data_IF_894081064414
#
_entry.id   IF_894081064414
#
_cell.length_a   1.000
_cell.length_b   1.000
_cell.length_c   1.000
_cell.angle_alpha   90.00
_cell.angle_beta   90.00
_cell.angle_gamma   90.00
#
_symmetry.space_group_name_H-M   'P 1'
#
loop_
_entity.id
_entity.type
_entity.pdbx_description
1 polymer ?
#
# COMPACT_ATOMS: atom_id res chain seq x y z
N UNK A 1 3.89 -15.80 -23.70
CA UNK A 1 4.78 -15.26 -23.44
C UNK A 1 6.00 -15.62 -22.58
N UNK A 2 7.03 -15.97 -22.73
CA UNK A 2 8.55 -16.44 -21.88
C UNK A 2 9.34 -15.72 -21.89
N UNK A 3 9.82 -15.44 -20.36
CA UNK A 3 10.96 -14.33 -20.45
C UNK A 3 11.95 -15.13 -19.32
N UNK A 4 13.11 -14.81 -19.78
CA UNK A 4 14.08 -15.18 -19.86
C UNK A 4 14.93 -14.57 -19.06
N UNK A 5 15.53 -15.03 -18.21
CA UNK A 5 16.58 -14.12 -17.44
C UNK A 5 17.47 -14.74 -16.97
N UNK A 6 19.18 -14.14 -17.71
CA UNK A 6 20.17 -14.83 -16.79
C UNK A 6 20.40 -13.95 -15.65
N UNK A 7 20.67 -14.53 -14.80
CA UNK A 7 20.93 -14.42 -13.32
C UNK A 7 23.10 -14.16 -13.46
N UNK A 8 23.57 -13.68 -13.34
CA UNK A 8 25.06 -13.83 -13.58
C UNK A 8 25.67 -13.90 -12.17
N UNK A 9 26.17 -15.02 -11.72
CA UNK A 9 27.04 -15.18 -10.55
C UNK A 9 26.29 -16.13 -10.06
N UNK A 10 27.29 -16.95 -8.72
CA UNK A 10 26.68 -17.95 -7.65
C UNK A 10 26.16 -17.36 -6.58
N UNK A 11 25.51 -17.92 -5.94
CA UNK A 11 24.39 -18.22 -4.55
C UNK A 11 23.34 -18.01 -4.60
N UNK A 12 22.48 -17.91 -3.53
CA UNK A 12 21.13 -17.44 -3.26
C UNK A 12 21.12 -15.69 -4.06
N UNK A 13 19.97 -15.32 -4.15
CA UNK A 13 19.12 -14.39 -5.09
C UNK A 13 17.77 -14.31 -4.32
N UNK A 14 17.63 -13.18 -4.22
CA UNK A 14 15.89 -12.24 -4.23
C UNK A 14 15.47 -12.02 -5.02
N UNK A 15 14.75 -12.89 -5.66
CA UNK A 15 13.88 -12.48 -7.02
C UNK A 15 12.49 -12.09 -6.89
N UNK A 16 12.28 -11.32 -7.26
CA UNK A 16 10.74 -10.72 -7.31
C UNK A 16 10.00 -10.94 -8.89
N UNK A 17 8.85 -11.04 -8.83
CA UNK A 17 8.87 -11.17 -10.17
C UNK A 17 7.15 -10.78 -10.45
N UNK A 18 7.03 -9.48 -11.24
CA UNK A 18 5.70 -8.75 -10.98
C UNK A 18 4.96 -9.27 -11.99
N UNK A 19 3.82 -9.35 -11.97
CA UNK A 19 2.80 -9.98 -12.68
C UNK A 19 2.44 -8.65 -13.95
N UNK A 20 1.19 -9.03 -14.98
CA UNK A 20 0.83 -7.69 -15.45
C UNK A 20 -0.30 -7.15 -14.74
N UNK A 21 -0.48 -6.04 -15.16
CA UNK A 21 -1.24 -4.95 -13.89
C UNK A 21 -2.52 -5.03 -14.84
N UNK A 22 -2.66 -5.37 -16.13
CA UNK A 22 -4.13 -5.24 -16.80
C UNK A 22 -4.10 -6.36 -17.67
N UNK A 23 -4.36 -7.61 -17.15
CA UNK A 23 -4.33 -8.70 -17.87
C UNK A 23 -4.88 -10.24 -16.45
N UNK A 24 -5.29 -10.76 -16.82
CA UNK A 24 -5.99 -11.70 -16.00
C UNK A 24 -4.84 -13.20 -16.15
N UNK A 25 -3.82 -13.19 -15.26
CA UNK A 25 -2.88 -14.20 -15.13
C UNK A 25 -3.73 -15.71 -14.88
N UNK A 26 -3.91 -16.87 -15.69
CA UNK A 26 -4.16 -17.69 -15.22
C UNK A 26 -3.61 -19.19 -14.78
N UNK A 27 -1.93 -18.91 -15.31
CA UNK A 27 -0.91 -19.62 -14.89
C UNK A 27 0.33 -18.63 -15.07
N UNK A 28 1.42 -19.43 -14.16
CA UNK A 28 3.19 -18.72 -14.01
C UNK A 28 3.83 -20.36 -13.66
N UNK A 29 4.84 -20.13 -14.71
CA UNK A 29 5.73 -21.35 -14.44
C UNK A 29 7.41 -20.93 -14.23
N UNK A 30 7.70 -21.38 -13.37
CA UNK A 30 9.08 -20.73 -12.92
C UNK A 30 10.44 -21.89 -13.55
N UNK A 31 11.31 -21.60 -14.56
CA UNK A 31 12.29 -22.56 -14.73
C UNK A 31 13.33 -22.68 -14.27
N UNK A 32 14.25 -23.42 -13.61
CA UNK A 32 15.38 -23.42 -12.52
C UNK A 32 16.77 -23.85 -13.98
N UNK A 33 17.68 -24.03 -13.44
CA UNK A 33 19.00 -24.82 -13.83
C UNK A 33 18.82 -26.34 -12.97
N UNK A 34 19.29 -27.01 -13.51
CA UNK A 34 18.94 -28.52 -12.91
C UNK A 34 20.15 -28.21 -11.58
N UNK A 35 19.26 -28.76 -10.67
CA UNK A 35 20.16 -28.18 -9.47
C UNK A 35 20.24 -26.74 -8.49
N UNK A 36 19.65 -26.05 -8.78
CA UNK A 36 19.10 -24.94 -8.85
C UNK A 36 18.16 -24.97 -7.52
N UNK A 37 17.89 -24.08 -6.66
CA UNK A 37 16.72 -24.22 -5.13
C UNK A 37 15.91 -22.67 -5.16
N UNK A 38 15.18 -23.02 -4.74
CA UNK A 38 14.11 -21.87 -4.64
C UNK A 38 13.49 -22.02 -3.32
N UNK A 39 13.66 -21.40 -2.72
CA UNK A 39 13.47 -20.89 -1.64
C UNK A 39 12.39 -19.45 -0.77
N UNK A 40 11.32 -19.54 -0.13
CA UNK A 40 10.82 -18.46 0.75
C UNK A 40 11.85 -17.59 0.77
N UNK A 41 11.58 -15.97 0.24
CA UNK A 41 12.24 -15.08 0.98
C UNK A 41 11.36 -14.27 1.99
N UNK A 42 11.68 -14.75 3.42
CA UNK A 42 11.37 -12.85 4.43
C UNK A 42 11.53 -11.36 4.10
N UNK A 43 10.40 -10.94 4.15
CA UNK A 43 10.48 -9.26 4.37
C UNK A 43 11.52 -9.21 5.40
N UNK A 44 13.03 -8.83 5.39
CA UNK A 44 13.37 -8.28 6.23
C UNK A 44 13.01 -7.45 7.28
N UNK A 45 12.14 -6.20 7.17
CA UNK A 45 11.05 -5.96 8.09
C UNK A 45 10.25 -6.72 9.51
N UNK A 46 9.97 -8.10 9.01
CA UNK A 46 9.42 -8.79 9.80
C UNK A 46 7.98 -8.82 9.53
N UNK A 47 7.75 -7.33 8.96
CA UNK A 47 6.20 -7.42 8.32
C UNK A 47 5.52 -8.61 7.62
N UNK A 48 4.31 -9.59 8.29
CA UNK A 48 3.50 -10.73 7.45
C UNK A 48 2.25 -10.17 6.75
N UNK A 49 1.47 -9.47 7.31
CA UNK A 49 0.70 -9.02 7.31
C UNK A 49 0.70 -8.14 5.81
N UNK A 50 -0.35 -7.90 4.74
CA UNK A 50 -0.31 -6.92 3.64
C UNK A 50 -0.42 -5.22 4.17
N UNK A 51 0.40 -4.39 3.37
CA UNK A 51 -0.64 -3.37 3.52
C UNK A 51 -1.51 -3.63 2.33
N UNK A 52 -3.06 -3.27 2.42
CA UNK A 52 -4.10 -3.41 1.48
C UNK A 52 -3.91 -1.71 0.95
N UNK A 53 -3.84 -1.60 -0.19
CA UNK A 53 -4.21 -0.43 -0.45
C UNK A 53 -4.96 0.03 -2.34
N UNK A 54 -6.35 0.69 -1.23
CA UNK A 54 -7.72 1.06 -1.78
C UNK A 54 -7.85 2.10 -2.77
N UNK A 55 -7.98 2.30 -4.20
CA UNK A 55 -7.81 3.52 -4.85
C UNK A 55 -7.86 3.81 -6.20
N UNK A 56 -7.65 4.37 -7.03
CA UNK A 56 -8.54 5.04 -8.34
C UNK A 56 -7.31 3.56 -9.58
N UNK A 57 -7.30 4.70 -11.05
CA UNK A 57 -6.38 4.06 -12.23
C UNK A 57 -4.81 4.24 -11.54
N UNK A 58 -4.46 4.72 -11.03
CA UNK A 58 -3.09 5.44 -10.44
C UNK A 58 -2.83 4.09 -9.73
N UNK A 59 -3.37 4.23 -8.18
CA UNK A 59 -3.54 2.81 -7.94
C UNK A 59 -3.05 1.22 -8.42
N UNK A 60 -4.09 1.47 -9.55
CA UNK A 60 -4.45 0.13 -10.77
C UNK A 60 -2.67 -0.22 -11.18
N UNK A 61 -2.09 0.78 -11.40
CA UNK A 61 -0.75 1.04 -12.16
C UNK A 61 -0.63 1.54 -13.59
N UNK A 62 -1.83 2.35 -13.54
CA UNK A 62 -1.99 3.49 -14.33
C UNK A 62 -0.28 4.83 -14.47
N UNK A 63 0.54 4.82 -15.83
CA UNK A 63 0.47 4.48 -16.67
C UNK A 63 2.03 4.23 -16.56
N UNK A 64 2.25 3.65 -16.11
CA UNK A 64 3.49 2.71 -15.50
C UNK A 64 3.85 1.59 -16.96
N UNK A 65 5.14 1.71 -17.38
CA UNK A 65 5.51 1.22 -18.77
C UNK A 65 5.74 -0.92 -18.24
N UNK A 66 6.11 -0.73 -17.19
CA UNK A 66 5.66 -2.40 -16.58
C UNK A 66 5.69 -2.06 -15.29
N UNK A 67 4.88 -3.25 -14.68
CA UNK A 67 4.46 -3.52 -13.00
C UNK A 67 5.24 -3.52 -12.51
N UNK A 68 6.92 -3.52 -12.72
CA UNK A 68 7.64 -3.24 -11.36
C UNK A 68 7.69 -2.12 -11.08
N UNK A 69 7.39 -1.03 -12.20
CA UNK A 69 7.56 0.75 -11.94
C UNK A 69 6.05 1.01 -11.50
N UNK A 70 5.36 0.44 -11.48
CA UNK A 70 3.39 0.64 -10.78
C UNK A 70 4.35 1.55 -9.16
N UNK A 71 3.69 2.69 -9.04
CA UNK A 71 4.14 3.59 -7.77
C UNK A 71 3.78 2.24 -6.33
N UNK A 72 2.51 1.65 -6.26
CA UNK A 72 2.39 0.72 -5.62
C UNK A 72 3.26 -0.39 -5.35
N UNK A 73 3.90 -1.12 -6.26
CA UNK A 73 5.38 -1.48 -6.58
C UNK A 73 6.00 -1.26 -5.73
N UNK A 74 6.69 -0.12 -6.31
CA UNK A 74 7.63 0.61 -5.77
C UNK A 74 7.83 0.83 -4.37
N UNK A 75 6.40 1.44 -3.45
CA UNK A 75 5.99 1.30 -2.36
C UNK A 75 6.14 0.41 -1.47
N UNK A 76 5.36 -0.76 -1.84
CA UNK A 76 5.68 -1.85 -1.14
C UNK A 76 7.49 -2.71 -1.47
N UNK A 77 8.00 -2.50 -2.41
CA UNK A 77 9.42 -2.58 -2.40
C UNK A 77 10.24 -1.85 -0.94
N UNK A 78 10.03 -0.58 -0.71
CA UNK A 78 10.67 0.42 -0.56
C UNK A 78 10.66 0.65 1.30
N UNK A 79 8.96 0.45 1.29
CA UNK A 79 8.71 0.11 2.62
C UNK A 79 8.80 -1.56 3.42
N UNK A 80 9.60 -2.04 2.34
CA UNK A 80 9.76 -4.00 2.53
C UNK A 80 8.17 -4.86 3.27
N UNK A 81 7.57 -4.59 2.60
CA UNK A 81 6.21 -5.43 3.03
C UNK A 81 4.94 -5.96 2.53
N UNK A 82 4.87 -7.31 2.57
CA UNK A 82 3.56 -7.60 1.48
C UNK A 82 2.94 -6.28 1.11
N UNK A 83 2.25 -6.30 -0.05
CA UNK A 83 1.44 -5.21 -0.81
C UNK A 83 0.28 -5.98 -1.69
N UNK A 84 -0.93 -5.57 -1.32
CA UNK A 84 -2.01 -5.81 -1.38
C UNK A 84 -2.50 -4.62 -2.62
N UNK A 85 -2.73 -4.65 -4.00
CA UNK A 85 -3.10 -3.62 -4.80
C UNK A 85 -4.28 -3.66 -5.14
N UNK A 86 -5.49 -2.74 -4.50
CA UNK A 86 -6.63 -2.54 -5.16
C UNK A 86 -7.15 -1.17 -5.51
N UNK A 87 -6.74 -1.70 -6.52
CA UNK A 87 -6.49 -0.25 -7.78
C UNK A 87 -7.88 -0.49 -8.52
N UNK A 88 -8.64 0.49 -8.62
CA UNK A 88 -10.06 0.32 -9.19
C UNK A 88 -10.38 1.35 -10.15
N UNK A 89 -10.02 1.12 -11.49
CA UNK A 89 -9.54 2.47 -12.58
C UNK A 89 -10.91 2.71 -12.95
N UNK A 90 -11.19 3.83 -12.28
CA UNK A 90 -12.53 5.22 -12.95
C UNK A 90 -13.54 4.24 -11.90
N UNK A 91 -13.33 3.75 -10.87
CA UNK A 91 -14.41 2.98 -9.83
C UNK A 91 -14.32 2.84 -8.44
N UNK A 92 -13.03 3.30 -7.87
CA UNK A 92 -13.00 3.53 -6.53
C UNK A 92 -13.65 4.52 -6.05
N UNK A 93 -14.74 4.72 -6.22
CA UNK A 93 -15.65 5.96 -5.63
C UNK A 93 -16.32 5.48 -4.30
N UNK A 94 -15.47 4.88 -3.21
CA UNK A 94 -15.97 4.62 -1.71
C UNK A 94 -17.33 4.12 -1.47
N UNK A 95 -17.46 3.08 -2.47
CA UNK A 95 -18.33 2.15 -2.01
C UNK A 95 -18.86 1.41 -0.87
N UNK A 96 -19.32 1.23 -0.30
CA UNK A 96 -19.64 0.29 0.90
C UNK A 96 -19.48 -1.09 1.02
N UNK A 97 -19.78 -1.65 0.06
CA UNK A 97 -19.64 -2.98 -0.24
C UNK A 97 -18.34 -3.54 -0.81
N UNK A 98 -17.43 -2.13 -1.34
CA UNK A 98 -16.08 -2.89 -1.24
C UNK A 98 -15.23 -2.30 -0.07
N UNK A 99 -15.57 -1.41 1.01
CA UNK A 99 -14.99 -1.61 2.30
C UNK A 99 -15.05 -2.91 2.88
N UNK A 100 -16.44 -3.58 2.89
CA UNK A 100 -16.82 -5.27 3.72
C UNK A 100 -15.30 -6.30 2.33
N UNK A 101 -15.17 -6.05 1.33
CA UNK A 101 -14.64 -6.77 0.70
C UNK A 101 -12.81 -6.38 1.18
N UNK A 102 -12.51 -5.22 1.24
CA UNK A 102 -11.25 -4.94 1.69
C UNK A 102 -10.91 -5.72 3.50
N UNK A 103 -12.00 -5.50 4.38
CA UNK A 103 -12.23 -5.54 5.21
C UNK A 103 -11.71 -7.24 5.82
N UNK A 104 -11.99 -8.10 4.32
CA UNK A 104 -11.68 -9.75 4.58
C UNK A 104 -10.35 -9.65 4.30
N UNK A 105 -9.60 -9.01 4.57
CA UNK A 105 -8.56 -9.45 4.47
C UNK A 105 -7.34 -9.18 5.71
N UNK A 106 -6.75 -9.65 5.98
CA UNK A 106 -6.47 -9.49 7.76
C UNK A 106 -4.52 -8.58 7.23
N UNK A 107 -5.20 -7.18 7.28
CA UNK A 107 -4.63 -6.24 6.91
C UNK A 107 -3.02 -5.82 8.23
N UNK A 108 -2.00 -5.10 7.42
CA UNK A 108 -0.99 -4.05 8.88
C UNK A 108 -1.07 -3.10 8.64
N UNK A 109 -1.70 -2.52 7.39
CA UNK A 109 -2.45 -1.14 7.44
C UNK A 109 -3.70 -1.04 6.13
N UNK A 110 -4.41 -0.60 5.87
CA UNK A 110 -5.53 -0.01 5.62
C UNK A 110 -4.73 1.50 4.48
N UNK A 111 -5.00 1.74 2.82
CA UNK A 111 -4.35 2.85 2.57
C UNK A 111 -5.67 3.40 1.10
N UNK A 112 -6.09 4.08 1.65
CA UNK A 112 -7.70 5.03 0.93
C UNK A 112 -7.27 5.84 0.39
N UNK A 113 -7.01 6.18 -1.36
CA UNK A 113 -6.66 6.95 -1.96
C UNK A 113 -8.21 6.85 -3.25
N UNK A 114 -8.81 7.31 -2.71
CA UNK A 114 -9.90 7.91 -3.41
C UNK A 114 -9.79 8.90 -4.57
N UNK A 115 -9.35 10.03 -4.56
CA UNK A 115 -9.63 11.56 -4.72
C UNK A 115 -9.57 11.57 -6.26
N UNK A 116 -9.04 11.21 -6.90
CA UNK A 116 -8.99 11.13 -8.61
C UNK A 116 -10.45 11.05 -9.37
N UNK A 117 -11.07 9.66 -8.62
CA UNK A 117 -12.31 9.04 -8.88
C UNK A 117 -13.72 9.90 -8.41
N UNK A 118 -13.52 10.42 -7.60
CA UNK A 118 -14.40 10.72 -6.56
C UNK A 118 -15.03 12.57 -6.65
N UNK A 119 -15.81 12.96 -6.53
CA UNK A 119 -16.16 14.60 -6.27
C UNK A 119 -15.97 15.02 -4.84
N UNK A 120 -16.05 15.83 -4.54
CA UNK A 120 -16.03 16.60 -2.99
C UNK A 120 -17.25 16.01 -2.16
N UNK A 121 -18.76 15.93 -3.71
CA UNK A 121 -19.93 15.31 -2.62
C UNK A 121 -19.22 14.20 -2.10
N UNK A 122 -19.36 12.64 -3.01
CA UNK A 122 -18.84 11.75 -2.77
C UNK A 122 -18.13 11.36 -1.27
N UNK A 123 -16.73 12.49 -1.41
CA UNK A 123 -16.09 12.27 -0.21
C UNK A 123 -16.43 12.54 0.93
N UNK A 124 -17.44 13.53 0.63
CA UNK A 124 -18.20 13.99 2.58
C UNK A 124 -19.20 12.89 2.25
N UNK A 125 -19.79 12.52 1.90
CA UNK A 125 -20.93 11.81 1.80
C UNK A 125 -20.29 10.12 2.52
N UNK A 126 -19.47 9.97 1.99
CA UNK A 126 -18.67 8.13 1.98
C UNK A 126 -17.72 8.26 2.22
N UNK A 127 -16.72 9.07 3.05
CA UNK A 127 -15.11 8.62 3.65
C UNK A 127 -15.20 8.12 4.56
N UNK A 128 -15.84 9.15 5.56
CA UNK A 128 -16.16 8.35 6.59
C UNK A 128 -16.84 7.05 7.50
N UNK A 129 -18.46 6.78 6.43
CA UNK A 129 -18.34 5.28 6.42
C UNK A 129 -17.49 4.67 5.87
N UNK A 130 -16.66 4.99 4.98
CA UNK A 130 -15.64 3.77 4.54
C UNK A 130 -14.43 3.45 5.41
N UNK A 131 -14.51 4.71 6.30
CA UNK A 131 -13.44 4.44 7.38
C UNK A 131 -13.78 3.64 8.24
N UNK A 132 -14.87 4.26 8.88
CA UNK A 132 -15.54 3.52 10.15
C UNK A 132 -15.74 2.13 9.98
N UNK A 133 -15.99 1.79 8.33
CA UNK A 133 -16.20 0.18 8.52
C UNK A 133 -14.82 -1.16 8.62
N UNK A 134 -13.53 -0.04 7.80
CA UNK A 134 -12.72 -0.72 7.71
C UNK A 134 -12.60 -0.93 9.29
N UNK A 135 -12.26 0.24 10.19
CA UNK A 135 -11.76 0.12 11.75
C UNK A 135 -12.76 -0.91 12.23
N UNK A 136 -14.35 -0.63 12.56
CA UNK A 136 -14.78 -1.30 12.92
C UNK A 136 -14.71 -3.15 12.94
N UNK A 137 -14.29 -3.40 11.77
CA UNK A 137 -13.74 -5.01 11.36
C UNK A 137 -12.19 -5.48 11.78
N UNK A 138 -11.29 -4.05 11.96
CA UNK A 138 -9.91 -4.18 11.94
C UNK A 138 -9.56 -3.18 13.37
N UNK A 139 -10.21 -2.65 14.40
CA UNK A 139 -9.96 -1.72 15.06
C UNK A 139 -8.52 -1.43 15.40
N UNK A 140 -7.86 -2.37 15.25
CA UNK A 140 -5.82 -2.34 16.09
C UNK A 140 -5.02 -1.81 14.56
N UNK A 141 -6.06 -2.00 13.24
CA UNK A 141 -5.02 -1.79 12.31
C UNK A 141 -5.03 -0.29 11.95
N UNK A 142 -4.08 0.32 11.55
CA UNK A 142 -3.82 1.97 11.20
C UNK A 142 -4.26 2.23 9.83
N UNK A 143 -5.05 3.27 9.77
CA UNK A 143 -5.60 3.57 8.55
C UNK A 143 -4.64 4.98 7.75
N UNK A 144 -4.56 5.13 6.79
CA UNK A 144 -3.51 6.14 6.15
C UNK A 144 -4.62 6.39 4.89
N UNK A 145 -5.36 7.76 5.22
CA UNK A 145 -5.68 8.64 4.10
C UNK A 145 -5.49 9.33 3.33
N UNK A 146 -5.31 9.39 2.29
CA UNK A 146 -4.47 10.07 1.08
C UNK A 146 -5.08 11.20 0.42
N UNK A 147 -4.54 12.37 -0.16
CA UNK A 147 -4.70 12.75 -1.37
C UNK A 147 -4.46 12.56 -2.29
N UNK A 148 -5.01 12.92 -3.67
CA UNK A 148 -4.55 13.15 -5.00
C UNK A 148 -3.53 13.49 -5.29
N UNK A 149 -2.69 13.47 -6.17
CA UNK A 149 -1.63 14.38 -6.44
C UNK A 149 -1.81 15.51 -6.84
N UNK A 150 -1.11 16.71 -7.34
CA UNK A 150 -1.42 17.88 -7.68
C UNK A 150 -0.44 18.07 -8.59
N UNK A 151 -0.69 17.42 -10.04
CA UNK A 151 0.52 17.67 -11.21
C UNK A 151 0.58 19.16 -11.93
N UNK A 152 -0.35 19.98 -11.44
CA UNK A 152 -0.30 21.66 -11.87
C UNK A 152 -0.56 22.42 -10.63
N UNK A 153 0.36 21.53 -9.44
CA UNK A 153 0.57 22.45 -8.37
C UNK A 153 -1.00 23.01 -7.89
N UNK A 154 -2.16 23.00 -8.33
CA UNK A 154 -3.32 23.39 -7.64
C UNK A 154 -4.19 22.40 -7.24
N UNK A 155 -4.50 22.90 -5.66
CA UNK A 155 -4.84 21.78 -5.20
C UNK A 155 -6.44 21.51 -5.52
N UNK A 156 -7.10 20.85 -5.36
CA UNK A 156 -8.64 20.28 -5.52
C UNK A 156 -9.63 20.70 -4.54
N UNK A 157 -10.50 20.87 -5.19
CA UNK A 157 -12.11 21.09 -4.24
C UNK A 157 -12.00 19.21 -3.99
N UNK A 158 -11.39 18.10 -4.17
CA UNK A 158 -11.71 16.81 -3.46
C UNK A 158 -10.73 16.75 -2.70
N UNK A 159 -9.34 17.58 -2.56
CA UNK A 159 -8.72 17.34 -1.92
C UNK A 159 -8.89 17.79 -0.42
N UNK A 160 -9.48 18.84 -0.80
CA UNK A 160 -10.20 20.47 0.08
C UNK A 160 -11.31 19.40 1.40
N UNK A 161 -12.49 18.80 0.46
CA UNK A 161 -13.48 17.87 1.71
C UNK A 161 -12.57 16.63 1.72
N UNK A 162 -11.76 16.02 1.70
CA UNK A 162 -11.13 14.87 1.86
C UNK A 162 -10.40 15.54 3.72
N UNK A 163 -9.37 16.44 3.47
CA UNK A 163 -8.84 17.07 4.79
C UNK A 163 -10.07 17.92 5.41
N UNK A 164 -11.27 18.04 5.12
CA UNK A 164 -12.35 18.52 5.66
C UNK A 164 -12.70 17.52 6.51
N UNK A 165 -13.09 15.94 5.99
CA UNK A 165 -13.47 14.84 6.41
C UNK A 165 -12.50 14.42 7.63
N UNK A 166 -11.34 14.41 6.85
CA UNK A 166 -10.45 13.40 8.12
C UNK A 166 -10.35 14.81 9.57
N UNK A 167 -10.40 15.73 9.09
CA UNK A 167 -9.89 16.91 10.30
C UNK A 167 -11.31 16.65 11.61
N UNK A 168 -12.20 16.16 11.23
CA UNK A 168 -13.23 16.08 11.63
C UNK A 168 -13.36 14.73 12.55
N UNK A 169 -12.62 13.76 11.67
CA UNK A 169 -12.58 12.84 12.52
C UNK A 169 -11.46 12.49 13.36
N UNK A 170 -10.44 13.21 12.87
CA UNK A 170 -9.21 12.94 14.00
C UNK A 170 -9.50 14.08 15.13
N UNK A 171 -10.15 15.23 14.95
CA UNK A 171 -11.24 16.06 16.40
C UNK A 171 -11.75 14.71 17.37
N UNK A 172 -12.25 13.97 16.74
CA UNK A 172 -13.43 13.08 17.96
C UNK A 172 -12.55 12.23 18.89
N UNK A 173 -11.12 12.49 18.94
CA UNK A 173 -11.24 11.76 20.27
C UNK A 173 -11.44 10.41 19.99
N UNK A 174 -11.32 9.27 19.30
CA UNK A 174 -12.35 8.26 19.03
C UNK A 174 -11.11 6.78 18.76
N UNK A 175 -11.73 5.81 19.02
CA UNK A 175 -10.36 4.58 18.90
C UNK A 175 -10.17 4.46 17.30
N UNK A 176 -11.04 5.17 16.77
CA UNK A 176 -10.68 5.24 14.78
C UNK A 176 -9.68 6.13 14.47
N UNK A 177 -9.90 7.50 15.42
CA UNK A 177 -9.01 8.37 15.13
C UNK A 177 -7.96 8.47 15.77
N UNK A 178 -7.47 7.51 17.09
CA UNK A 178 -6.70 7.07 17.10
C UNK A 178 -4.94 5.82 16.40
N UNK A 179 -6.13 5.58 15.34
CA UNK A 179 -5.91 4.99 14.06
C UNK A 179 -5.38 5.94 12.96
N UNK A 180 -5.88 6.71 12.74
CA UNK A 180 -5.96 7.78 11.47
C UNK A 180 -4.78 8.40 11.36
N UNK A 181 -4.26 8.20 9.97
CA UNK A 181 -2.87 8.84 9.58
C UNK A 181 -3.37 9.63 8.10
N UNK A 182 -2.95 10.83 8.05
CA UNK A 182 -2.72 11.48 6.62
C UNK A 182 -1.41 11.71 5.80
N UNK A 183 -1.74 11.43 4.76
CA UNK A 183 -1.01 11.62 3.57
C UNK A 183 -1.08 12.77 2.52
N UNK A 184 -0.82 14.66 2.80
CA UNK A 184 -1.04 15.11 1.50
C UNK A 184 -0.68 14.74 0.01
N UNK A 185 -0.94 15.70 -0.98
CA UNK A 185 -0.65 15.22 -1.43
C UNK A 185 0.97 16.01 -2.44
N UNK A 186 1.37 16.84 -1.34
CA UNK A 186 2.84 17.24 -1.61
C UNK A 186 3.78 16.54 -1.75
N UNK A 187 4.20 16.41 -2.90
CA UNK A 187 5.84 15.47 -3.45
C UNK A 187 5.65 13.89 -3.79
N UNK A 188 4.36 14.03 -4.36
CA UNK A 188 3.58 13.06 -5.03
C UNK A 188 3.77 12.91 -6.16
N UNK A 189 3.27 14.29 -7.21
CA UNK A 189 3.59 14.49 -8.22
C UNK A 189 4.85 15.50 -8.26
N UNK A 190 5.77 15.74 -9.20
CA UNK A 190 6.48 17.04 -9.33
C UNK A 190 5.53 18.04 -10.41
N UNK A 191 5.96 18.68 -10.12
CA UNK A 191 4.70 19.94 -10.86
C UNK A 191 6.06 20.77 -11.87
N UNK A 192 6.87 19.85 -12.58
CA UNK A 192 7.77 20.58 -13.21
C UNK A 192 6.88 19.97 -14.97
N UNK A 193 5.77 19.35 -14.95
CA UNK A 193 4.97 19.08 -16.61
C UNK A 193 5.75 17.85 -16.87
N UNK A 194 6.69 17.17 -16.40
CA UNK A 194 7.27 15.69 -16.75
C UNK A 194 6.94 14.64 -16.45
N UNK A 195 6.07 14.64 -14.74
CA UNK A 195 5.80 13.48 -13.67
C UNK A 195 4.48 12.60 -14.07
N UNK A 196 3.89 12.95 -15.51
CA UNK A 196 2.46 12.41 -15.83
C UNK A 196 2.62 11.88 -17.07
N UNK A 197 1.51 11.52 -17.90
CA UNK A 197 1.17 10.96 -19.30
C UNK A 197 0.35 11.33 -19.51
N UNK A 198 -0.60 12.37 -19.00
CA UNK A 198 -1.51 12.72 -19.29
C UNK A 198 -2.21 14.13 -17.91
N UNK A 199 -1.47 14.24 -17.79
CA UNK A 199 -1.66 15.24 -16.43
C UNK A 199 -2.96 14.65 -15.20
N UNK A 200 -3.00 13.36 -14.99
CA UNK A 200 -3.35 12.74 -14.55
C UNK A 200 -2.66 11.56 -13.62
N UNK A 201 -2.21 10.47 -14.15
CA UNK A 201 -1.78 9.48 -14.53
C UNK A 201 -0.09 9.53 -14.66
N UNK A 202 0.23 9.24 -13.06
CA UNK A 202 1.92 9.49 -13.09
C UNK A 202 2.74 8.31 -14.52
N UNK A 203 3.73 9.27 -15.05
CA UNK A 203 4.69 8.20 -15.58
C UNK A 203 5.48 7.56 -15.11
N UNK A 204 6.83 6.41 -15.64
CA UNK A 204 7.41 5.67 -14.58
C UNK A 204 8.36 6.61 -13.86
N UNK A 205 8.68 8.39 -14.19
CA UNK A 205 9.21 9.08 -13.37
C UNK A 205 8.85 9.44 -12.22
N UNK A 206 7.33 9.94 -12.40
CA UNK A 206 6.19 10.39 -10.99
C UNK A 206 6.12 8.89 -10.57
N UNK A 207 5.98 7.93 -10.78
CA UNK A 207 6.11 6.32 -10.52
C UNK A 207 7.10 6.35 -9.77
N UNK A 208 7.86 6.84 -9.76
CA UNK A 208 9.22 6.45 -8.61
C UNK A 208 9.26 7.92 -7.53
N UNK A 209 9.03 8.73 -7.95
CA UNK A 209 8.61 9.98 -6.47
C UNK A 209 7.34 9.49 -5.66
N UNK A 210 6.31 9.57 -6.76
CA UNK A 210 5.01 8.88 -6.00
C UNK A 210 5.20 7.56 -4.90
N UNK A 211 5.93 6.64 -5.54
CA UNK A 211 6.40 5.69 -4.74
C UNK A 211 6.99 5.77 -3.91
N UNK A 212 8.09 6.75 -3.75
CA UNK A 212 9.08 6.93 -2.46
C UNK A 212 7.92 7.77 -1.64
N UNK A 213 7.23 8.34 -1.84
CA UNK A 213 6.31 9.30 -1.15
C UNK A 213 5.64 8.07 0.21
N UNK A 214 4.91 7.35 -0.90
CA UNK A 214 4.10 6.27 0.17
C UNK A 214 4.85 5.61 0.86
N UNK A 215 5.90 5.19 0.48
CA UNK A 215 6.97 4.52 1.28
C UNK A 215 7.36 4.72 2.80
N UNK A 216 7.42 6.24 2.43
CA UNK A 216 8.16 7.02 3.78
C UNK A 216 6.30 6.75 4.75
N UNK A 217 5.51 7.28 4.10
CA UNK A 217 3.95 7.06 4.86
C UNK A 217 4.01 5.62 5.36
N UNK A 218 3.63 4.64 4.65
CA UNK A 218 3.43 3.08 5.29
C UNK A 218 4.14 2.83 6.65
N UNK A 219 5.98 3.45 6.49
CA UNK A 219 6.78 2.76 7.12
C UNK A 219 6.63 3.64 8.30
N UNK A 220 6.08 4.86 8.08
CA UNK A 220 5.58 5.68 9.40
C UNK A 220 4.34 4.98 10.16
N UNK A 221 3.15 4.58 9.60
CA UNK A 221 2.39 4.07 10.11
C UNK A 221 2.68 2.42 10.47
N UNK A 222 3.56 2.42 9.98
CA UNK A 222 3.69 0.43 10.60
C UNK A 222 4.71 0.31 12.09
N UNK A 223 5.50 1.77 12.32
CA UNK A 223 6.45 1.81 13.51
C UNK A 223 5.02 1.86 14.67
N UNK A 224 4.06 2.11 14.20
CA UNK A 224 3.71 3.01 15.35
C UNK A 224 2.42 2.02 16.03
N UNK A 225 2.94 0.92 15.58
CA UNK A 225 1.91 -0.44 15.94
C UNK A 225 2.26 -0.58 17.23
N UNK A 226 1.69 -0.40 18.37
CA UNK A 226 2.22 -1.02 19.66
C UNK A 226 2.73 -1.97 19.74
N UNK A 227 3.77 -2.27 20.29
CA UNK A 227 4.35 -3.55 20.62
C UNK A 227 3.98 -4.67 21.61
N UNK A 228 2.32 -5.07 20.93
CA UNK A 228 1.61 -6.36 21.88
C UNK A 228 1.78 -7.45 21.08
N UNK A 229 1.64 -8.38 21.12
CA UNK A 229 1.66 -10.07 20.44
C UNK A 229 2.51 -10.42 19.70
N UNK A 230 3.70 -10.24 20.38
CA UNK A 230 4.96 -11.64 19.76
C UNK A 230 4.08 -12.16 20.77
N UNK A 231 3.46 -13.24 20.08
CA UNK A 231 3.50 -14.76 20.73
C UNK A 231 4.58 -15.10 21.43
N UNK A 232 4.39 -15.62 22.65
CA UNK A 232 5.23 -16.57 23.41
C UNK A 232 6.10 -18.01 22.27
N UNK A 233 7.54 -17.33 22.30
CA UNK A 233 8.39 -18.19 21.78
C UNK A 233 8.05 -19.54 23.00
N UNK A 234 7.82 -20.54 23.00
CA UNK A 234 8.42 -21.82 23.81
C UNK A 234 9.42 -22.05 23.46
N UNK A 235 9.85 -22.46 24.73
CA UNK A 235 11.38 -23.15 25.05
C UNK A 235 12.74 -22.92 25.06
N UNK A 236 13.12 -22.54 26.22
CA UNK A 236 13.10 -23.61 27.52
C UNK A 236 14.23 -23.06 28.95
N UNK A 237 13.45 -23.79 29.94
CA UNK A 237 13.77 -23.35 31.00
C UNK A 237 15.21 -24.40 31.27
N UNK A 238 16.32 -23.66 31.19
CA UNK A 238 17.77 -23.78 31.60
C UNK A 238 17.87 -24.14 33.28
N UNK A 239 17.39 -25.13 33.68
CA UNK A 239 17.65 -25.67 34.91
C UNK A 239 19.55 -25.48 35.17
N UNK A 240 20.08 -24.37 35.81
CA UNK A 240 21.04 -24.57 36.06
C UNK A 240 20.89 -24.25 37.96
N UNK A 241 21.65 -25.49 38.58
CA UNK A 241 21.37 -25.33 39.84
C UNK A 241 22.56 -26.05 40.76
N UNK A 242 23.37 -26.05 41.44
CA UNK A 242 24.76 -26.25 42.14
C UNK A 242 24.62 -27.62 42.99
N UNK A 243 25.24 -28.52 43.27
CA UNK A 243 26.21 -28.61 44.43
C UNK A 243 25.12 -29.99 45.64
N UNK A 244 25.43 -30.77 45.43
CA UNK A 244 26.27 -31.55 46.39
C UNK A 244 26.91 -32.71 45.86
#
# INVERSE_FOLDING_TARGET
NKVCVDMLGKGFRPVRVYLPTRGVVRSIRIGLEKGARLEQVRHPSGIVKPVVHYGTSIVHGGCASRPGLCFTSIAGRLADAPYVNMGFSGCAKLEPHLADVLARIDASLYVVDPVWNCTPEIIRERLEPFLRKLHAAHPGVPLLVCEGGEPLGVRSKTNEALKEVYDRLAAEKSTLSARLNYLPAAGMIQTDGESTHDYCHPNDYGSVHMGKVFARAIRNCLKTRPRGLRKGGAGGKSKKNNAR
#
